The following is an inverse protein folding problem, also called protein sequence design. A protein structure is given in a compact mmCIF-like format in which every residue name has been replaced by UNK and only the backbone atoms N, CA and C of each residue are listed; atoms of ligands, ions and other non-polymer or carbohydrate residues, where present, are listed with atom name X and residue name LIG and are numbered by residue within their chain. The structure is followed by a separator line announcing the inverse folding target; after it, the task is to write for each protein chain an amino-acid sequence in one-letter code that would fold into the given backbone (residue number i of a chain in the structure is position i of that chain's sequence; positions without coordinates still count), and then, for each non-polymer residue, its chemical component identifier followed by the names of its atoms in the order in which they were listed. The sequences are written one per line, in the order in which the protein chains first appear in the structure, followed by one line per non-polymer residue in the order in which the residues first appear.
data_IF_477097342298
#
_entry.id   IF_477097342298
#
_cell.length_a   1.000
_cell.length_b   1.000
_cell.length_c   1.000
_cell.angle_alpha   90.00
_cell.angle_beta   90.00
_cell.angle_gamma   90.00
#
_symmetry.space_group_name_H-M   'P 1'
#
loop_
_entity.id
_entity.type
_entity.pdbx_description
1 polymer ?
#
# COMPACT_ATOMS: atom_id res chain seq x y z
N UNK A 1 55.59 -11.32 -8.14
CA UNK A 1 55.00 -10.98 -6.65
C UNK A 1 53.87 -11.49 -6.82
N UNK A 2 53.42 -13.39 -6.65
CA UNK A 2 52.65 -13.89 -6.73
C UNK A 2 51.12 -13.57 -5.99
N UNK A 3 50.52 -12.73 -6.60
CA UNK A 3 49.17 -13.09 -6.11
C UNK A 3 48.09 -14.31 -5.81
N UNK A 4 48.01 -14.49 -4.84
CA UNK A 4 47.23 -15.84 -3.85
C UNK A 4 46.12 -15.26 -4.21
N UNK A 5 45.01 -15.78 -5.13
CA UNK A 5 43.73 -16.33 -5.29
C UNK A 5 42.77 -16.59 -4.39
N UNK A 6 43.47 -16.60 -2.50
CA UNK A 6 42.46 -17.82 -2.12
C UNK A 6 41.51 -16.72 -1.04
N UNK A 7 40.58 -17.62 -0.83
CA UNK A 7 39.25 -17.30 -0.29
C UNK A 7 39.58 -16.44 1.08
N UNK A 8 40.64 -16.72 1.56
CA UNK A 8 41.24 -15.87 2.96
C UNK A 8 41.70 -14.65 2.83
N UNK A 9 42.09 -14.36 1.49
CA UNK A 9 42.89 -13.03 1.19
C UNK A 9 41.22 -11.95 0.72
N UNK A 10 40.83 -12.70 0.46
CA UNK A 10 39.25 -11.76 -0.21
C UNK A 10 38.78 -11.40 1.04
N UNK A 11 38.46 -12.46 2.09
CA UNK A 11 37.96 -12.39 3.57
C UNK A 11 38.69 -11.05 3.95
N UNK A 12 40.18 -11.14 4.26
CA UNK A 12 40.73 -10.06 4.80
C UNK A 12 40.46 -8.43 4.55
N UNK A 13 40.26 -8.71 3.43
CA UNK A 13 40.26 -7.03 2.47
C UNK A 13 38.55 -6.60 2.84
N UNK A 14 37.64 -7.72 3.11
CA UNK A 14 36.18 -7.45 3.49
C UNK A 14 36.21 -6.98 4.84
N UNK A 15 36.94 -7.80 5.45
CA UNK A 15 36.94 -7.37 7.35
C UNK A 15 37.87 -5.90 7.21
N UNK A 16 38.79 -5.59 6.49
CA UNK A 16 39.42 -4.53 6.46
C UNK A 16 38.74 -3.45 6.33
N UNK A 17 37.35 -3.58 4.74
CA UNK A 17 36.61 -2.66 4.94
C UNK A 17 35.48 -2.61 5.38
N UNK A 18 35.00 -3.50 6.54
CA UNK A 18 33.94 -3.62 7.30
C UNK A 18 34.75 -2.63 8.79
N UNK A 19 35.87 -2.64 8.76
CA UNK A 19 36.78 -1.64 9.79
C UNK A 19 37.54 -2.63 10.75
N UNK A 20 37.01 -3.45 11.49
CA UNK A 20 38.06 -4.82 12.18
C UNK A 20 37.15 -5.66 12.64
N UNK A 21 37.78 -6.72 12.79
CA UNK A 21 37.04 -8.14 13.31
C UNK A 21 35.86 -8.34 14.15
N UNK A 22 36.42 -7.17 15.07
CA UNK A 22 35.38 -7.05 16.32
C UNK A 22 34.04 -5.77 16.01
N UNK A 23 34.07 -5.57 14.69
CA UNK A 23 33.26 -5.05 14.10
C UNK A 23 32.27 -5.59 13.45
N UNK A 24 33.30 -6.44 12.16
CA UNK A 24 32.68 -7.83 11.76
C UNK A 24 31.86 -8.38 12.50
N UNK A 25 32.02 -9.17 13.53
CA UNK A 25 31.88 -9.89 14.54
C UNK A 25 30.29 -9.57 14.64
N UNK A 26 30.49 -7.82 15.67
CA UNK A 26 29.15 -7.55 16.09
C UNK A 26 27.86 -7.72 14.66
N UNK A 27 28.53 -6.91 13.48
CA UNK A 27 27.79 -6.44 12.56
C UNK A 27 27.05 -7.82 12.27
N UNK A 28 27.74 -9.40 12.35
CA UNK A 28 27.29 -10.53 11.65
C UNK A 28 26.80 -11.31 13.27
N UNK A 29 26.42 -10.75 14.26
CA UNK A 29 25.98 -11.32 15.56
C UNK A 29 27.14 -12.68 15.71
N UNK A 30 28.23 -12.68 15.76
CA UNK A 30 29.07 -13.93 15.91
C UNK A 30 29.88 -13.75 16.49
N UNK A 31 30.65 -14.38 17.34
CA UNK A 31 32.17 -14.20 17.75
C UNK A 31 33.33 -14.14 17.15
N UNK A 32 33.80 -12.93 17.74
CA UNK A 32 35.35 -12.58 17.07
C UNK A 32 36.27 -14.05 16.81
N UNK A 33 36.06 -14.71 17.43
CA UNK A 33 37.24 -16.14 16.99
C UNK A 33 36.23 -16.89 16.09
N UNK A 34 34.92 -16.69 15.81
CA UNK A 34 34.60 -17.35 14.57
C UNK A 34 34.69 -16.20 13.19
N UNK A 35 35.11 -14.89 13.29
CA UNK A 35 35.58 -14.59 11.98
C UNK A 35 37.07 -14.43 12.20
N UNK A 36 37.82 -14.39 12.94
CA UNK A 36 39.19 -15.02 13.13
C UNK A 36 39.07 -16.55 12.15
N UNK A 37 38.80 -17.55 12.40
CA UNK A 37 38.73 -18.90 11.82
C UNK A 37 38.51 -18.93 10.28
N UNK A 38 37.37 -17.88 9.89
CA UNK A 38 36.95 -17.56 8.58
C UNK A 38 38.19 -16.73 7.87
N UNK A 39 39.07 -15.76 8.39
CA UNK A 39 39.63 -15.17 8.11
C UNK A 39 41.40 -16.08 7.52
N UNK A 40 41.22 -16.51 8.60
CA UNK A 40 42.73 -17.61 8.78
C UNK A 40 42.52 -19.38 7.92
N UNK A 41 41.59 -18.95 7.04
CA UNK A 41 40.78 -20.83 6.98
C UNK A 41 40.96 -21.41 7.49
N UNK A 42 41.04 -21.54 8.94
CA UNK A 42 40.02 -22.76 9.73
C UNK A 42 38.27 -23.24 9.27
N UNK A 43 37.76 -22.30 9.01
CA UNK A 43 36.39 -22.92 8.65
C UNK A 43 35.83 -21.76 7.48
N UNK A 44 34.98 -22.22 6.55
CA UNK A 44 34.03 -21.62 6.16
C UNK A 44 32.81 -20.72 6.35
N UNK A 45 32.79 -19.62 6.38
CA UNK A 45 31.19 -18.85 6.38
C UNK A 45 30.51 -19.48 5.43
N UNK A 46 29.24 -19.66 7.22
CA UNK A 46 28.10 -20.09 6.10
C UNK A 46 27.54 -19.18 5.34
N UNK A 47 26.24 -19.80 4.12
CA UNK A 47 25.82 -18.56 3.32
C UNK A 47 25.14 -17.07 3.53
N UNK A 48 24.48 -17.02 4.72
CA UNK A 48 24.17 -15.95 4.94
C UNK A 48 25.15 -15.05 5.46
N UNK A 49 26.25 -15.54 6.01
CA UNK A 49 27.25 -14.80 6.84
C UNK A 49 28.04 -14.13 5.41
N UNK A 50 28.43 -15.13 4.21
CA UNK A 50 29.13 -14.41 3.19
C UNK A 50 28.28 -13.10 2.46
N UNK A 51 26.75 -13.56 2.20
CA UNK A 51 25.83 -12.45 1.66
C UNK A 51 26.07 -11.19 2.75
N UNK A 52 26.26 -11.32 4.06
CA UNK A 52 26.35 -9.96 5.13
C UNK A 52 27.94 -9.38 4.85
N UNK A 53 29.01 -10.40 4.68
CA UNK A 53 30.63 -9.70 4.67
C UNK A 53 30.26 -9.08 3.30
N UNK A 54 29.83 -9.49 1.93
CA UNK A 54 29.92 -8.69 0.89
C UNK A 54 28.62 -7.39 0.69
N UNK A 55 27.78 -7.73 1.55
CA UNK A 55 26.78 -6.30 2.15
C UNK A 55 27.46 -5.04 3.08
N UNK A 56 28.09 -5.36 4.10
CA UNK A 56 28.52 -4.50 5.06
C UNK A 56 30.28 -4.22 4.02
N UNK A 57 30.95 -4.51 3.55
CA UNK A 57 32.33 -4.79 2.91
C UNK A 57 32.10 -3.73 1.97
N UNK A 58 31.12 -3.29 1.33
CA UNK A 58 30.43 -3.00 0.10
C UNK A 58 31.19 -3.34 -1.18
N UNK A 59 31.14 -5.05 -1.15
CA UNK A 59 31.98 -5.78 -2.41
C UNK A 59 30.71 -6.40 -2.85
N UNK A 60 31.14 -6.96 -4.31
CA UNK A 60 30.46 -8.59 -4.65
C UNK A 60 30.63 -9.50 -4.12
N UNK A 61 29.51 -10.23 -3.56
CA UNK A 61 29.39 -11.67 -3.20
C UNK A 61 30.17 -12.46 -4.28
N UNK A 62 30.26 -12.44 -5.58
CA UNK A 62 30.53 -13.28 -6.63
C UNK A 62 31.93 -13.28 -6.75
N UNK A 63 32.65 -12.16 -6.47
CA UNK A 63 34.32 -11.82 -6.36
C UNK A 63 34.63 -12.45 -4.62
N UNK A 64 33.98 -11.91 -4.03
CA UNK A 64 34.33 -12.58 -2.64
C UNK A 64 34.39 -14.16 -2.20
N UNK A 65 33.26 -14.88 -3.10
CA UNK A 65 33.15 -16.00 -3.03
C UNK A 65 33.98 -16.92 -3.83
N UNK A 66 33.85 -15.98 -5.18
CA UNK A 66 35.20 -17.15 -6.42
C UNK A 66 36.54 -16.70 -6.85
N UNK A 67 36.27 -14.98 -6.29
CA UNK A 67 37.54 -14.55 -7.29
C UNK A 67 37.10 -13.35 -8.34
N UNK A 68 35.87 -14.36 -8.99
CA UNK A 68 35.59 -13.51 -10.66
C UNK A 68 35.21 -12.35 -10.50
N UNK A 69 34.97 -11.67 -11.20
CA UNK A 69 34.71 -10.29 -11.80
C UNK A 69 35.38 -8.97 -11.12
N UNK A 70 34.29 -8.10 -10.69
CA UNK A 70 34.62 -6.84 -9.82
C UNK A 70 34.83 -7.10 -8.19
N UNK A 71 35.72 -6.46 -7.97
CA UNK A 71 35.40 -6.74 -6.49
C UNK A 71 34.48 -5.48 -6.03
N UNK A 72 34.48 -3.95 -6.60
CA UNK A 72 33.28 -3.93 -6.09
C UNK A 72 31.97 -3.97 -6.62
N UNK A 73 30.41 -4.30 -6.25
CA UNK A 73 29.48 -4.24 -6.92
C UNK A 73 29.41 -3.67 -8.06
N UNK A 74 29.21 -4.18 -9.44
CA UNK A 74 28.68 -2.59 -10.49
C UNK A 74 27.92 -1.80 -10.33
N UNK A 75 28.13 -0.48 -10.05
CA UNK A 75 27.07 0.61 -9.64
C UNK A 75 26.25 0.44 -9.98
N UNK A 76 25.07 -0.34 -11.08
CA UNK A 76 24.20 -0.85 -11.38
C UNK A 76 23.12 -1.25 -10.79
N UNK A 77 23.86 -2.26 -9.99
CA UNK A 77 22.85 -3.50 -8.82
C UNK A 77 22.68 -2.98 -7.48
N UNK A 78 23.07 -2.37 -6.91
CA UNK A 78 23.05 -2.03 -5.06
C UNK A 78 21.91 -1.12 -5.23
N UNK A 79 21.68 0.23 -6.19
CA UNK A 79 20.62 1.06 -6.38
C UNK A 79 19.32 0.55 -6.67
N UNK A 80 19.24 -0.40 -7.44
CA UNK A 80 18.34 -0.93 -8.00
C UNK A 80 18.01 -1.64 -6.66
N UNK A 81 18.41 -2.46 -5.74
CA UNK A 81 17.68 -3.12 -4.97
C UNK A 81 17.11 -2.29 -3.92
N UNK A 82 17.54 -1.00 -3.39
CA UNK A 82 17.04 -0.57 -2.45
C UNK A 82 15.76 0.57 -3.06
N UNK A 83 15.45 0.38 -4.06
CA UNK A 83 14.44 1.31 -4.84
C UNK A 83 13.27 0.19 -4.95
N UNK A 84 13.38 -0.99 -4.29
CA UNK A 84 12.10 -1.66 -4.37
C UNK A 84 11.49 -1.43 -2.52
N UNK A 85 11.71 -0.30 -2.27
CA UNK A 85 10.45 -0.04 -0.52
C UNK A 85 9.31 -0.13 -1.29
N UNK A 86 8.86 -0.89 -1.48
CA UNK A 86 7.25 -1.49 -1.92
C UNK A 86 6.91 -1.07 -0.59
N UNK A 87 7.02 -0.68 0.30
CA UNK A 87 6.46 0.17 1.85
C UNK A 87 6.02 1.36 1.64
N UNK A 88 7.30 2.18 0.35
CA UNK A 88 7.24 3.76 0.37
C UNK A 88 7.03 4.05 -1.00
N UNK A 89 6.08 2.71 -1.59
CA UNK A 89 5.19 3.06 -2.95
C UNK A 89 3.60 3.06 -2.55
N UNK A 90 2.97 3.23 -1.46
CA UNK A 90 1.55 2.90 -1.40
C UNK A 90 1.25 3.85 -0.11
N UNK A 91 0.09 3.96 0.01
CA UNK A 91 -0.66 4.19 0.95
C UNK A 91 -1.86 3.39 1.08
N UNK A 92 -2.26 2.89 2.44
CA UNK A 92 -3.07 1.76 2.88
C UNK A 92 -4.60 2.02 3.33
N UNK A 93 -5.47 2.05 2.93
CA UNK A 93 -6.88 2.71 3.12
C UNK A 93 -7.80 1.38 3.72
N UNK A 94 -8.18 2.22 4.88
CA UNK A 94 -8.87 1.01 5.39
C UNK A 94 -10.09 1.06 4.82
N UNK A 95 -10.26 -0.37 5.21
CA UNK A 95 -11.74 -1.19 4.89
C UNK A 95 -12.57 -1.58 5.65
N UNK A 96 -13.69 -0.89 5.67
CA UNK A 96 -14.80 -1.13 6.99
C UNK A 96 -15.78 -2.35 6.81
N UNK A 97 -15.89 -2.98 7.53
CA UNK A 97 -17.15 -3.92 7.81
C UNK A 97 -18.60 -2.71 8.01
N UNK A 98 -18.99 -2.56 6.92
CA UNK A 98 -19.97 -1.47 7.43
C UNK A 98 -21.70 -2.88 6.67
N UNK A 99 -22.27 -3.34 7.49
CA UNK A 99 -23.88 -3.44 7.70
C UNK A 99 -24.36 -2.90 8.61
N UNK A 100 -24.55 -2.26 7.83
CA UNK A 100 -26.27 -1.45 8.23
C UNK A 100 -27.44 -2.01 8.28
N UNK A 101 -27.87 -2.44 9.90
CA UNK A 101 -28.66 -2.52 10.07
C UNK A 101 -29.57 -2.12 11.51
N UNK A 102 -30.31 -0.76 11.93
CA UNK A 102 -30.93 -0.83 12.82
C UNK A 102 -30.31 0.73 13.78
N UNK A 103 -30.21 2.06 13.46
CA UNK A 103 -30.60 2.68 14.18
C UNK A 103 -29.54 3.66 15.02
N UNK A 104 -29.26 4.55 14.04
CA UNK A 104 -28.77 5.92 14.85
C UNK A 104 -27.83 6.67 13.74
N UNK A 105 -28.08 7.47 13.20
CA UNK A 105 -27.47 8.29 12.69
C UNK A 105 -26.04 8.75 13.01
N UNK A 106 -24.74 8.57 13.32
CA UNK A 106 -23.86 8.60 13.13
C UNK A 106 -23.18 7.43 12.71
N UNK A 107 -22.17 7.56 11.61
CA UNK A 107 -20.42 7.04 11.29
C UNK A 107 -19.69 6.75 11.94
N UNK A 108 -20.23 6.99 13.39
CA UNK A 108 -18.72 7.04 14.29
C UNK A 108 -19.43 6.01 15.66
N UNK A 109 -19.18 4.84 15.40
CA UNK A 109 -18.81 4.07 16.21
C UNK A 109 -18.08 2.91 16.51
N UNK A 110 -18.70 2.06 15.58
CA UNK A 110 -18.47 -0.09 15.72
C UNK A 110 -18.66 -0.66 14.11
N UNK A 111 -17.78 0.10 12.90
CA UNK A 111 -17.34 -0.66 12.06
C UNK A 111 -15.56 -0.96 12.20
N UNK A 112 -15.70 -2.44 12.56
CA UNK A 112 -14.69 -3.50 12.21
C UNK A 112 -13.53 -2.73 11.04
N UNK A 113 -12.65 -2.55 11.34
CA UNK A 113 -11.46 -2.94 10.37
C UNK A 113 -11.32 -4.33 9.65
N UNK A 114 -12.37 -4.77 8.80
CA UNK A 114 -11.87 -6.06 8.42
C UNK A 114 -10.72 -6.00 7.60
N UNK A 115 -10.11 -5.13 6.85
CA UNK A 115 -8.50 -5.29 5.89
C UNK A 115 -8.45 -3.80 5.48
N UNK A 116 -7.42 -3.93 4.83
CA UNK A 116 -6.63 -2.31 4.08
C UNK A 116 -6.23 -2.97 2.69
N UNK A 117 -6.65 -2.06 1.88
CA UNK A 117 -6.23 -2.05 0.25
C UNK A 117 -5.10 -0.93 -0.08
N UNK A 118 -4.06 -1.06 -0.47
CA UNK A 118 -3.05 -0.74 -1.25
C UNK A 118 -3.05 0.51 -1.83
N UNK A 119 -3.03 1.07 -2.13
CA UNK A 119 -3.13 2.37 -3.27
C UNK A 119 -1.94 3.26 -3.59
N UNK A 120 -1.56 3.31 -5.17
CA UNK A 120 0.11 3.95 -5.45
C UNK A 120 -0.44 5.20 -4.56
N UNK A 121 0.69 5.54 -4.00
CA UNK A 121 0.58 7.15 -3.52
C UNK A 121 0.84 7.67 -4.85
N UNK A 122 1.52 7.81 -5.98
CA UNK A 122 1.48 8.53 -7.37
C UNK A 122 0.53 8.55 -7.52
N UNK A 123 -0.84 7.53 -7.54
CA UNK A 123 -1.96 7.58 -8.14
C UNK A 123 -3.19 8.25 -7.34
N UNK A 124 -2.67 8.11 -5.67
CA UNK A 124 -3.78 9.19 -4.88
C UNK A 124 -3.47 10.67 -4.99
N UNK A 125 -2.00 11.08 -5.44
CA UNK A 125 -1.74 12.24 -5.57
C UNK A 125 -2.05 12.72 -6.47
N UNK A 126 -1.91 12.27 -8.08
CA UNK A 126 -2.56 12.75 -9.12
C UNK A 126 -3.97 13.19 -8.88
N UNK A 127 -4.49 12.40 -8.32
CA UNK A 127 -6.30 12.62 -7.83
C UNK A 127 -6.21 13.53 -7.04
N UNK A 128 -5.33 14.05 -6.75
CA UNK A 128 -5.71 15.14 -5.34
C UNK A 128 -6.02 14.51 -3.99
N UNK A 129 -6.20 13.31 -3.76
CA UNK A 129 -6.81 12.41 -2.46
C UNK A 129 -5.54 12.33 -1.22
N UNK A 130 -6.08 12.28 -0.20
CA UNK A 130 -5.18 12.23 1.19
C UNK A 130 -5.85 10.64 1.40
N UNK A 131 -5.07 9.74 1.80
CA UNK A 131 -4.97 8.69 2.44
C UNK A 131 -5.85 8.77 3.65
N UNK A 132 -6.08 9.56 4.81
CA UNK A 132 -6.70 9.92 5.64
C UNK A 132 -8.03 10.42 5.53
N UNK A 133 -8.32 10.99 4.36
CA UNK A 133 -10.08 11.02 3.93
C UNK A 133 -10.37 9.76 2.96
N UNK A 134 -9.56 8.59 3.04
CA UNK A 134 -10.30 7.62 1.99
C UNK A 134 -10.64 6.62 2.78
N UNK A 135 -11.73 6.18 2.62
CA UNK A 135 -12.15 4.74 3.07
C UNK A 135 -12.10 3.36 2.29
N UNK A 136 -12.39 2.06 2.59
CA UNK A 136 -12.90 1.39 1.69
C UNK A 136 -14.37 0.83 2.22
N UNK A 137 -15.28 0.31 1.39
CA UNK A 137 -16.49 0.02 1.93
C UNK A 137 -17.21 -1.06 0.77
N UNK A 138 -17.97 -2.28 1.25
CA UNK A 138 -18.76 -3.40 0.03
C UNK A 138 -19.66 -2.54 -0.52
N UNK A 139 -19.86 -2.42 -1.47
CA UNK A 139 -21.36 -2.62 -2.62
C UNK A 139 -22.14 -3.74 -1.83
N UNK A 140 -23.27 -3.68 -1.87
CA UNK A 140 -24.40 -5.01 -1.35
C UNK A 140 -25.64 -4.51 -2.69
N UNK A 141 -26.00 -5.33 -3.48
CA UNK A 141 -27.21 -5.70 -4.18
C UNK A 141 -26.93 -4.92 -5.07
N UNK A 142 -27.88 -4.83 -6.43
CA UNK A 142 -27.87 -4.49 -7.51
C UNK A 142 -28.19 -3.14 -8.25
N UNK A 143 -28.63 -2.42 -6.98
CA UNK A 143 -29.21 -0.83 -7.49
C UNK A 143 -27.92 -0.32 -8.25
N UNK A 144 -26.88 -0.75 -8.08
CA UNK A 144 -26.14 0.41 -9.14
C UNK A 144 -25.05 -0.72 -10.19
N UNK A 145 -25.54 -2.07 -10.67
CA UNK A 145 -25.48 -2.70 -11.28
C UNK A 145 -25.72 -1.85 -12.99
N UNK A 146 -25.24 -2.01 -13.96
CA UNK A 146 -23.80 -2.61 -14.34
C UNK A 146 -22.50 -2.06 -13.62
N UNK A 147 -22.54 -0.86 -13.45
CA UNK A 147 -20.74 0.27 -13.22
C UNK A 147 -20.65 -0.51 -11.83
N UNK A 148 -21.32 -0.40 -10.81
CA UNK A 148 -21.10 -1.78 -9.76
C UNK A 148 -21.87 -2.59 -9.08
N UNK A 149 -21.28 -3.72 -9.62
CA UNK A 149 -21.59 -5.07 -9.30
C UNK A 149 -21.77 -5.18 -7.88
N UNK A 150 -22.49 -6.12 -7.24
CA UNK A 150 -23.10 -6.84 -6.20
C UNK A 150 -21.35 -7.25 -5.60
N UNK A 151 -21.15 -6.93 -4.04
CA UNK A 151 -20.11 -7.10 -3.71
C UNK A 151 -18.59 -6.50 -3.83
N UNK A 152 -18.49 -5.75 -4.69
CA UNK A 152 -17.65 -4.84 -5.44
C UNK A 152 -17.42 -3.60 -4.19
N UNK A 153 -15.67 -3.39 -4.09
CA UNK A 153 -15.27 -3.03 -2.86
C UNK A 153 -15.45 -1.53 -3.77
N UNK A 154 -15.78 -0.51 -3.00
CA UNK A 154 -15.24 1.13 -3.46
C UNK A 154 -14.64 1.81 -2.46
N UNK A 155 -13.66 2.79 -3.14
CA UNK A 155 -12.85 3.62 -2.72
C UNK A 155 -14.07 5.14 -2.04
N UNK A 156 -14.04 5.41 -1.19
CA UNK A 156 -14.81 6.68 -0.80
C UNK A 156 -13.62 7.72 -0.24
N UNK A 157 -13.83 8.91 -0.70
CA UNK A 157 -13.30 9.76 -0.37
C UNK A 157 -14.64 10.92 0.89
N UNK A 158 -13.93 11.00 1.55
CA UNK A 158 -14.87 11.17 2.84
C UNK A 158 -15.12 12.90 3.42
N UNK A 159 -14.18 13.81 2.41
CA UNK A 159 -13.70 15.19 3.21
C UNK A 159 -14.99 15.94 2.59
N UNK A 160 -15.69 15.03 1.47
CA UNK A 160 -16.92 16.03 0.46
C UNK A 160 -18.26 15.45 1.62
N UNK A 161 -18.43 16.22 2.43
CA UNK A 161 -19.84 16.11 3.10
C UNK A 161 -21.28 16.96 2.48
N UNK A 162 -20.80 16.87 1.48
CA UNK A 162 -21.99 18.11 1.02
C UNK A 162 -21.79 17.43 -0.69
N UNK A 163 -22.69 17.86 -1.74
CA UNK A 163 -22.93 17.54 -3.18
C UNK A 163 -21.93 18.29 -3.86
N UNK A 164 -20.86 18.20 -4.60
CA UNK A 164 -19.65 18.39 -4.96
C UNK A 164 -20.13 18.76 -6.40
N UNK A 165 -21.34 18.27 -7.24
CA UNK A 165 -21.55 17.65 -8.48
C UNK A 165 -21.56 16.13 -8.79
N UNK A 166 -22.30 15.87 -9.91
CA UNK A 166 -22.66 14.82 -10.21
C UNK A 166 -21.52 13.84 -9.97
N UNK A 167 -22.02 12.15 -9.87
CA UNK A 167 -21.29 11.52 -9.43
C UNK A 167 -21.79 10.19 -8.58
N UNK A 168 -21.30 9.55 -8.26
CA UNK A 168 -21.89 7.76 -7.39
C UNK A 168 -20.91 8.47 -5.81
N UNK A 169 -22.31 8.44 -4.78
CA UNK A 169 -21.60 8.83 -3.36
C UNK A 169 -22.08 7.37 -2.71
N UNK A 170 -21.79 7.64 -1.66
CA UNK A 170 -22.29 7.39 -0.19
C UNK A 170 -23.12 8.35 0.78
N UNK A 171 -23.94 8.03 0.92
CA UNK A 171 -25.03 8.37 1.65
C UNK A 171 -26.02 7.62 2.51
N UNK A 172 -26.69 8.59 3.55
CA UNK A 172 -27.80 7.76 4.78
C UNK A 172 -29.02 8.03 4.04
N UNK A 173 -29.84 7.26 3.81
CA UNK A 173 -31.17 7.76 3.01
C UNK A 173 -32.19 6.60 4.59
N UNK A 174 -33.26 7.47 5.04
CA UNK A 174 -34.17 6.23 5.88
C UNK A 174 -33.17 5.74 6.71
N UNK A 175 -32.12 6.12 7.19
CA UNK A 175 -31.39 5.30 8.14
C UNK A 175 -30.07 4.64 7.47
N UNK A 176 -30.47 4.47 6.36
CA UNK A 176 -29.46 2.91 5.59
C UNK A 176 -28.47 3.96 4.34
N UNK A 177 -27.35 2.70 4.86
CA UNK A 177 -26.31 4.02 4.30
C UNK A 177 -26.11 3.01 3.01
N UNK A 178 -26.19 3.78 1.87
CA UNK A 178 -26.17 3.64 0.30
C UNK A 178 -25.73 3.90 -1.01
N UNK A 179 -24.76 3.18 -1.70
CA UNK A 179 -24.39 3.78 -2.77
C UNK A 179 -25.74 4.34 -3.76
N UNK A 180 -25.73 5.49 -4.36
CA UNK A 180 -26.24 6.14 -5.09
C UNK A 180 -25.69 7.08 -5.99
N UNK A 181 -26.23 7.11 -7.49
CA UNK A 181 -25.86 8.43 -8.12
C UNK A 181 -26.58 9.21 -7.94
N UNK A 182 -25.95 10.66 -7.59
CA UNK A 182 -26.53 12.47 -7.17
C UNK A 182 -26.10 12.71 -8.64
N UNK A 183 -26.81 13.62 -8.86
CA UNK A 183 -27.00 14.59 -9.79
C UNK A 183 -28.32 15.65 -10.15
N UNK A 184 -27.85 17.06 -10.04
CA UNK A 184 -28.97 17.65 -10.12
C UNK A 184 -29.74 18.35 -10.79
N UNK A 185 -31.02 18.52 -10.26
CA UNK A 185 -31.95 18.41 -10.77
C UNK A 185 -32.14 19.74 -11.79
N UNK A 186 -31.90 20.11 -12.89
CA UNK A 186 -31.67 21.32 -13.47
C UNK A 186 -33.34 22.01 -13.99
N UNK A 187 -34.07 21.37 -14.15
CA UNK A 187 -35.75 21.93 -13.93
C UNK A 187 -36.07 22.75 -12.41
N UNK A 188 -35.69 22.24 -11.31
CA UNK A 188 -36.18 22.43 -10.03
C UNK A 188 -34.77 22.86 -9.44
N UNK A 189 -33.82 22.79 -9.65
CA UNK A 189 -32.39 23.03 -8.59
C UNK A 189 -32.09 21.98 -7.70
N UNK A 190 -33.10 21.00 -7.42
CA UNK A 190 -32.64 19.68 -6.68
C UNK A 190 -31.88 18.86 -6.89
N UNK A 191 -32.06 18.04 -6.41
CA UNK A 191 -31.00 16.82 -6.85
C UNK A 191 -32.01 15.64 -6.75
N UNK A 192 -31.31 14.54 -7.59
CA UNK A 192 -32.04 13.36 -7.78
C UNK A 192 -31.17 12.57 -7.21
N UNK A 193 -31.35 11.40 -6.88
CA UNK A 193 -31.37 10.21 -6.01
C UNK A 193 -31.42 9.04 -7.17
N UNK A 194 -30.35 8.28 -8.28
CA UNK A 194 -30.42 7.33 -9.05
C UNK A 194 -29.80 6.22 -8.78
N UNK A 195 -30.20 5.26 -9.47
CA UNK A 195 -30.23 3.38 -9.36
C UNK A 195 -29.07 3.84 -10.96
N UNK A 196 -28.45 3.25 -11.40
CA UNK A 196 -27.75 2.87 -12.61
C UNK A 196 -28.47 1.33 -12.97
N UNK A 197 -29.03 0.97 -12.31
CA UNK A 197 -29.99 -0.42 -12.18
C UNK A 197 -31.33 0.01 -12.69
N UNK A 198 -31.84 0.54 -14.17
CA UNK A 198 -32.97 0.55 -14.35
C UNK A 198 -34.13 0.39 -13.58
N UNK A 199 -34.53 -1.18 -13.05
CA UNK A 199 -35.58 -1.58 -12.45
C UNK A 199 -35.87 -0.68 -11.11
N UNK A 200 -34.68 -0.01 -10.59
CA UNK A 200 -35.15 1.05 -9.87
C UNK A 200 -35.54 2.71 -10.09
N UNK A 201 -36.38 3.15 -9.38
CA UNK A 201 -37.29 4.28 -9.57
C UNK A 201 -36.34 5.87 -9.19
N UNK A 202 -35.75 6.69 -9.64
CA UNK A 202 -35.38 7.69 -9.59
C UNK A 202 -36.14 8.70 -8.00
N UNK A 203 -35.50 8.98 -6.94
CA UNK A 203 -35.85 9.80 -6.02
C UNK A 203 -35.60 11.07 -6.15
N UNK A 204 -36.67 11.66 -6.11
CA UNK A 204 -36.74 13.54 -6.14
C UNK A 204 -36.37 14.14 -4.91
N UNK A 205 -35.86 15.30 -4.47
CA UNK A 205 -35.75 15.93 -3.61
C UNK A 205 -35.50 17.14 -4.31
N UNK A 206 -35.87 18.21 -3.75
CA UNK A 206 -36.01 19.52 -4.00
C UNK A 206 -35.20 20.19 -3.48
N UNK A 207 -34.97 21.46 -3.06
CA UNK A 207 -33.59 21.99 -2.95
C UNK A 207 -33.67 22.45 -1.71
N UNK A 208 -34.49 22.15 -0.78
CA UNK A 208 -34.48 22.14 0.48
C UNK A 208 -34.26 21.02 1.33
N UNK A 209 -34.96 19.44 0.41
CA UNK A 209 -34.04 18.27 0.72
C UNK A 209 -33.16 18.03 0.45
N UNK A 210 -32.77 18.44 -0.46
CA UNK A 210 -31.01 18.28 -1.11
C UNK A 210 -29.99 18.74 -0.48
N UNK A 211 -30.75 20.21 0.84
CA UNK A 211 -29.72 20.60 2.16
C UNK A 211 -29.29 19.46 3.05
N UNK A 212 -30.87 18.88 3.19
CA UNK A 212 -30.83 17.57 4.34
C UNK A 212 -30.38 16.73 4.40
N UNK A 213 -29.74 15.86 2.66
CA UNK A 213 -28.70 14.90 2.57
C UNK A 213 -27.83 14.87 3.74
N UNK A 214 -27.92 13.58 3.55
CA UNK A 214 -26.41 13.37 4.99
C UNK A 214 -25.51 12.73 4.00
N UNK A 215 -24.27 13.10 3.55
CA UNK A 215 -23.44 12.51 2.51
C UNK A 215 -22.01 11.91 2.97
N UNK A 216 -21.84 10.58 3.37
CA UNK A 216 -20.69 9.84 3.70
C UNK A 216 -19.47 10.68 3.01
N UNK A 217 -19.48 10.33 1.43
CA UNK A 217 -18.70 10.76 0.49
C UNK A 217 -18.56 10.32 -0.83
N UNK A 218 -17.82 10.63 -1.20
CA UNK A 218 -18.02 10.46 -2.37
C UNK A 218 -17.34 9.47 -3.09
N UNK A 219 -17.67 8.45 -4.08
CA UNK A 219 -17.12 6.95 -4.45
C UNK A 219 -16.12 7.31 -5.98
N UNK A 220 -14.73 7.34 -5.75
CA UNK A 220 -13.65 7.31 -6.98
C UNK A 220 -13.35 6.79 -7.60
N UNK A 221 -13.71 4.90 -6.88
CA UNK A 221 -13.27 4.42 -7.46
C UNK A 221 -14.05 2.66 -7.11
N UNK A 222 -14.22 1.79 -8.13
CA UNK A 222 -14.59 0.56 -7.83
C UNK A 222 -13.88 -0.29 -8.43
N UNK A 223 -14.00 -1.77 -7.53
CA UNK A 223 -13.33 -2.81 -7.77
C UNK A 223 -14.10 -3.84 -7.42
N UNK A 224 -14.30 -5.44 -7.98
CA UNK A 224 -14.41 -6.24 -7.28
C UNK A 224 -14.36 -7.48 -8.21
N UNK A 225 -14.79 -8.81 -7.56
CA UNK A 225 -14.84 -10.57 -8.63
C UNK A 225 -15.77 -10.26 -9.36
N UNK A 226 -15.24 -10.94 -10.26
CA UNK A 226 -16.38 -11.30 -11.31
C UNK A 226 -16.64 -12.40 -11.74
#
# INVERSE_FOLDING_TARGET
MIYSDQFTDRLTIVISRIGSIAETARKLSVAESTVRKWRDGGSDPQRKHLINLAKYGDVSLAWLVSGEGDMKPSQGVSEKIAEYNIGSEFDYVPQYDIEVSAGSGKFEQQSDIVGKLAFSRKWLKNKGLNVTDLVIVRAIGDSMVPTIRDNSLLLVETRQEKFTGDGIYVIIHDGTIIAKRLQRDLNTGGLLILSDNPAYQPIKLTQKEAEDIYIIGKVIWSGGEI
#
